data_IF_919338895428
#
_entry.id   IF_919338895428
#
_cell.length_a   1.000
_cell.length_b   1.000
_cell.length_c   1.000
_cell.angle_alpha   90.00
_cell.angle_beta   90.00
_cell.angle_gamma   90.00
#
_symmetry.space_group_name_H-M   'P 1'
#
loop_
_entity.id
_entity.type
_entity.pdbx_description
1 polymer ?
#
# COMPACT_ATOMS: atom_id res chain seq x y z
N UNK A 1 -14.85 5.13 -6.74
CA UNK A 1 -13.88 6.06 -6.19
C UNK A 1 -13.46 5.71 -5.52
N UNK A 2 -12.46 4.57 -5.03
CA UNK A 2 -11.68 3.84 -4.21
C UNK A 2 -10.53 3.84 -4.80
N UNK A 3 -9.42 3.20 -3.72
CA UNK A 3 -7.92 3.13 -3.81
C UNK A 3 -7.80 2.41 -4.89
N UNK A 4 -8.65 1.18 -5.36
CA UNK A 4 -8.71 0.27 -6.08
C UNK A 4 -8.76 0.87 -7.68
N UNK A 5 -9.22 1.65 -7.54
CA UNK A 5 -10.04 2.59 -9.15
C UNK A 5 -8.72 3.48 -9.48
N UNK A 6 -8.49 4.42 -8.20
CA UNK A 6 -7.17 5.36 -8.88
C UNK A 6 -6.37 4.58 -9.30
N UNK A 7 -6.12 3.38 -8.71
CA UNK A 7 -4.71 2.73 -8.97
C UNK A 7 -5.05 1.45 -10.52
N UNK A 8 -6.32 1.54 -10.90
CA UNK A 8 -7.07 1.07 -12.26
C UNK A 8 -6.91 -0.36 -11.71
N UNK A 9 -6.40 -0.76 -11.40
CA UNK A 9 -6.67 -2.02 -10.72
C UNK A 9 -8.26 -3.09 -10.69
N UNK A 10 -9.43 -1.90 -10.67
CA UNK A 10 -10.60 -2.43 -10.62
C UNK A 10 -11.31 -2.58 -11.98
N UNK A 11 -10.71 -1.67 -13.22
CA UNK A 11 -10.87 -1.16 -13.97
C UNK A 11 -10.41 -2.38 -15.24
N UNK A 12 -11.85 -2.81 -16.00
CA UNK A 12 -11.21 -3.87 -16.97
C UNK A 12 -11.50 -2.47 -18.77
N UNK A 13 -12.05 -2.02 -18.42
CA UNK A 13 -11.97 -0.90 -19.63
C UNK A 13 -10.14 -0.58 -20.15
N UNK A 14 -9.44 -0.87 -19.53
CA UNK A 14 -7.69 -0.99 -19.85
C UNK A 14 -7.64 -2.27 -19.89
N UNK A 15 -7.94 -3.50 -19.68
CA UNK A 15 -7.96 -4.69 -19.59
C UNK A 15 -6.91 -4.77 -18.61
N UNK A 16 -7.27 -4.15 -17.06
CA UNK A 16 -6.71 -4.51 -15.81
C UNK A 16 -8.08 -5.60 -15.31
N UNK A 17 -7.29 -7.10 -15.48
CA UNK A 17 -8.07 -8.10 -14.84
C UNK A 17 -7.43 -8.28 -13.19
N UNK A 18 -8.69 -9.25 -12.20
CA UNK A 18 -7.74 -9.63 -11.26
C UNK A 18 -7.01 -8.96 -10.37
N UNK A 19 -7.22 -7.53 -10.06
CA UNK A 19 -6.76 -6.65 -9.10
C UNK A 19 -4.90 -6.66 -9.98
N UNK A 20 -4.45 -6.85 -11.04
CA UNK A 20 -3.55 -6.13 -11.66
C UNK A 20 -3.69 -5.17 -11.99
N UNK A 21 -2.22 -4.55 -12.58
CA UNK A 21 -2.44 -3.28 -13.35
C UNK A 21 -0.53 -3.47 -13.38
N UNK A 22 -0.14 -1.61 -14.32
CA UNK A 22 0.85 -1.63 -14.30
C UNK A 22 1.49 -0.72 -12.59
N UNK A 23 2.88 -0.97 -12.89
CA UNK A 23 3.73 -0.29 -11.60
C UNK A 23 3.39 1.24 -11.34
N UNK A 24 3.51 2.03 -12.80
CA UNK A 24 3.00 3.43 -12.91
C UNK A 24 1.76 3.46 -12.56
N UNK A 25 1.09 2.87 -12.74
CA UNK A 25 -0.28 2.98 -12.31
C UNK A 25 -0.92 2.77 -10.99
N UNK A 26 -0.19 1.78 -10.21
CA UNK A 26 -0.18 1.73 -8.90
C UNK A 26 0.25 3.04 -8.24
N UNK A 27 1.38 3.64 -8.24
CA UNK A 27 2.35 4.55 -7.61
C UNK A 27 1.50 6.17 -7.84
N UNK A 28 1.27 6.11 -9.22
CA UNK A 28 0.32 7.12 -9.34
C UNK A 28 -1.20 7.22 -9.01
N UNK A 29 -1.77 6.20 -8.62
CA UNK A 29 -2.83 5.85 -7.79
C UNK A 29 -3.07 5.92 -6.70
N UNK A 30 -1.77 5.49 -5.93
CA UNK A 30 -1.81 5.35 -4.31
C UNK A 30 -2.08 7.49 -3.98
N UNK A 31 -0.51 8.19 -5.02
CA UNK A 31 -0.79 9.46 -4.60
C UNK A 31 -1.74 10.90 -5.12
N UNK A 32 -2.65 10.10 -6.31
CA UNK A 32 -3.60 10.54 -6.11
C UNK A 32 -5.07 10.35 -5.33
N UNK A 33 -4.87 9.42 -4.81
CA UNK A 33 -5.77 8.81 -3.74
C UNK A 33 -5.64 9.38 -2.85
N UNK A 34 -4.54 9.70 -2.62
CA UNK A 34 -4.14 10.73 -1.09
C UNK A 34 -4.59 12.17 -1.43
N UNK A 35 -3.99 12.64 -2.51
CA UNK A 35 -4.43 13.75 -3.22
C UNK A 35 -5.84 14.31 -2.85
N UNK A 36 -6.57 13.20 -3.50
CA UNK A 36 -8.27 13.58 -3.87
C UNK A 36 -8.31 13.37 -2.52
N UNK A 37 -8.39 12.73 -1.31
CA UNK A 37 -8.80 12.55 -0.41
C UNK A 37 -8.07 13.08 1.43
N UNK A 38 -6.82 13.35 1.07
CA UNK A 38 -6.05 13.89 2.34
C UNK A 38 -4.89 14.80 1.93
N UNK A 39 -5.13 15.57 1.04
CA UNK A 39 -4.46 16.59 0.08
C UNK A 39 -3.17 17.30 1.24
N UNK A 40 -3.76 17.09 2.56
CA UNK A 40 -2.60 18.05 3.50
C UNK A 40 -1.84 17.04 4.27
N UNK A 41 -1.61 15.89 3.18
CA UNK A 41 -0.45 14.87 3.54
C UNK A 41 0.12 14.69 2.62
N UNK A 42 1.69 14.28 2.72
CA UNK A 42 2.54 14.20 1.85
C UNK A 42 2.56 12.78 1.61
N UNK A 43 1.96 12.00 0.08
CA UNK A 43 2.30 10.76 -0.26
C UNK A 43 3.65 10.53 -0.51
N UNK A 44 4.48 9.32 -0.46
CA UNK A 44 5.86 8.98 -1.25
C UNK A 44 5.68 7.53 -1.48
N UNK A 45 5.60 7.23 -2.35
CA UNK A 45 5.95 5.61 -2.76
C UNK A 45 7.07 5.35 -3.81
N UNK A 46 7.56 4.21 -3.47
CA UNK A 46 8.73 3.59 -4.39
C UNK A 46 8.47 2.70 -5.11
N UNK A 47 8.96 2.62 -6.54
CA UNK A 47 9.05 0.82 -6.51
C UNK A 47 9.95 -0.11 -6.59
N UNK A 48 10.17 -1.38 -5.32
CA UNK A 48 11.69 -1.67 -5.18
C UNK A 48 11.32 -3.46 -5.93
N UNK A 49 12.35 -3.63 -6.99
CA UNK A 49 12.50 -4.58 -7.67
C UNK A 49 12.87 -6.21 -6.55
N UNK A 50 12.19 -7.48 -7.50
CA UNK A 50 12.25 -8.51 -6.77
C UNK A 50 13.50 -8.75 -5.93
N UNK A 51 15.00 -8.56 -6.79
CA UNK A 51 16.49 -8.21 -6.12
C UNK A 51 16.73 -8.04 -5.01
N UNK A 52 15.98 -6.85 -4.68
CA UNK A 52 16.22 -6.10 -3.33
C UNK A 52 14.94 -6.17 -2.04
N UNK A 53 14.21 -6.94 -2.43
CA UNK A 53 13.37 -7.46 -1.46
C UNK A 53 14.34 -8.43 -0.41
N UNK A 54 14.28 -7.73 0.80
CA UNK A 54 14.72 -8.48 2.23
C UNK A 54 13.69 -8.62 2.79
N UNK A 55 13.50 -10.45 3.74
CA UNK A 55 12.28 -10.71 4.91
C UNK A 55 12.72 -8.98 5.86
N UNK A 56 14.15 -8.95 6.29
CA UNK A 56 14.22 -7.34 6.92
C UNK A 56 13.63 -5.82 6.94
N UNK A 57 14.25 -5.85 5.71
CA UNK A 57 13.73 -4.82 4.91
C UNK A 57 11.43 -4.87 5.04
N UNK A 58 10.97 -5.58 4.16
CA UNK A 58 9.88 -5.84 4.91
C UNK A 58 9.56 -5.47 6.00
N UNK A 59 9.91 -6.27 7.25
CA UNK A 59 9.55 -6.27 8.76
C UNK A 59 9.80 -4.64 9.14
N UNK A 60 11.17 -3.79 8.86
CA UNK A 60 11.17 -2.29 9.11
C UNK A 60 10.25 -1.78 8.28
N UNK A 61 9.65 -1.82 7.03
CA UNK A 61 8.66 -1.16 6.40
C UNK A 61 7.30 -0.97 7.06
N UNK A 62 6.79 -2.65 7.72
CA UNK A 62 5.73 -2.54 8.33
C UNK A 62 5.69 -2.19 9.94
N UNK A 63 6.74 -2.05 10.35
CA UNK A 63 7.23 -1.46 11.53
C UNK A 63 7.42 -0.32 11.76
N UNK A 64 7.89 0.64 10.76
CA UNK A 64 7.48 1.74 10.71
C UNK A 64 6.39 2.56 10.25
N UNK A 65 5.15 1.54 10.36
CA UNK A 65 3.50 2.01 10.04
C UNK A 65 3.50 2.40 8.63
N UNK A 66 4.55 1.55 7.82
CA UNK A 66 4.53 1.58 6.05
C UNK A 66 3.90 0.45 5.48
N UNK A 67 2.71 0.40 5.11
CA UNK A 67 1.82 -0.64 4.77
C UNK A 67 2.49 -0.97 3.07
N UNK A 68 2.45 -1.66 2.70
CA UNK A 68 3.42 -2.64 1.44
C UNK A 68 2.46 -3.00 0.56
N UNK A 69 2.02 -2.40 -0.48
CA UNK A 69 1.01 -3.08 -2.03
C UNK A 69 2.34 -4.04 -2.71
N UNK A 70 1.32 -4.94 -3.41
CA UNK A 70 2.52 -6.15 -3.02
C UNK A 70 2.12 -6.82 -4.50
N UNK A 71 3.02 -7.51 -5.38
CA UNK A 71 2.50 -7.90 -6.79
C UNK A 71 2.93 -9.34 -7.08
N UNK A 72 2.24 -10.39 -7.44
CA UNK A 72 2.60 -11.93 -7.34
C UNK A 72 2.28 -12.30 -8.60
N UNK A 73 2.36 -13.43 -8.85
CA UNK A 73 2.14 -14.52 -9.52
C UNK A 73 1.00 -15.56 -8.38
N UNK A 74 -0.22 -15.22 -9.14
CA UNK A 74 -1.62 -16.66 -8.24
C UNK A 74 -1.75 -17.67 -8.80
N UNK A 75 -1.15 -18.23 -9.87
CA UNK A 75 -1.67 -19.43 -10.75
C UNK A 75 -0.50 -20.38 -10.24
N UNK A 76 0.59 -19.57 -10.37
CA UNK A 76 2.26 -20.14 -10.51
C UNK A 76 3.34 -20.62 -11.33
N UNK A 77 2.56 -19.25 -12.15
CA UNK A 77 2.91 -19.70 -13.63
C UNK A 77 4.32 -19.14 -14.12
N UNK A 78 4.82 -18.23 -13.28
CA UNK A 78 6.01 -17.23 -12.99
C UNK A 78 5.95 -15.85 -13.53
N UNK A 79 4.85 -15.61 -14.18
CA UNK A 79 4.37 -14.34 -14.70
C UNK A 79 3.22 -13.82 -13.81
N UNK A 80 3.74 -12.27 -13.33
CA UNK A 80 2.73 -11.53 -12.28
C UNK A 80 1.22 -11.05 -12.74
N UNK A 81 0.45 -11.59 -12.18
CA UNK A 81 -0.63 -11.44 -12.10
C UNK A 81 -1.81 -10.48 -10.83
N UNK A 82 -1.11 -9.86 -9.77
CA UNK A 82 -2.51 -9.68 -9.36
C UNK A 82 -1.62 -8.85 -8.16
N UNK A 83 -2.42 -7.60 -7.66
CA UNK A 83 -1.90 -6.82 -6.31
C UNK A 83 -2.51 -7.14 -4.98
N UNK A 84 -2.30 -6.89 -3.93
CA UNK A 84 -2.59 -7.41 -2.75
C UNK A 84 -1.79 -5.80 -1.80
N UNK A 85 -2.47 -5.34 -0.71
CA UNK A 85 -2.11 -4.84 0.60
C UNK A 85 -2.00 -5.74 1.45
N UNK A 86 -0.45 -5.65 1.80
CA UNK A 86 -0.30 -6.65 3.24
C UNK A 86 0.20 -5.00 4.16
N UNK A 87 -0.16 -5.48 5.35
CA UNK A 87 -0.36 -4.54 6.71
C UNK A 87 0.28 -4.71 7.72
N UNK A 88 0.34 -6.44 7.59
CA UNK A 88 1.04 -6.94 8.72
C UNK A 88 2.30 -8.20 8.67
N UNK A 89 2.92 -8.86 9.42
CA UNK A 89 3.30 -10.18 9.37
C UNK A 89 3.30 -10.85 10.53
N UNK A 90 3.62 -11.97 10.87
CA UNK A 90 3.68 -12.83 11.77
C UNK A 90 5.42 -13.09 11.61
N UNK A 91 5.14 -13.77 13.08
CA UNK A 91 6.58 -14.10 13.60
C UNK A 91 6.31 -15.62 14.14
N UNK A 92 6.25 -16.38 14.17
CA UNK A 92 6.54 -17.89 15.03
C UNK A 92 7.44 -17.77 16.11
N UNK A 93 6.93 -17.42 17.13
CA UNK A 93 8.12 -17.58 18.49
C UNK A 93 7.61 -19.03 19.35
N UNK A 94 8.79 -19.70 19.76
CA UNK A 94 8.11 -21.06 20.20
C UNK A 94 6.61 -21.70 20.16
N UNK A 95 5.80 -21.68 18.85
CA UNK A 95 4.97 -22.54 18.73
C UNK A 95 3.81 -21.17 18.02
N UNK A 96 4.17 -19.91 18.91
CA UNK A 96 3.00 -19.30 18.85
C UNK A 96 3.44 -18.12 17.97
N UNK A 97 2.03 -17.47 17.18
CA UNK A 97 1.97 -17.36 16.20
C UNK A 97 2.06 -15.65 16.31
N UNK A 98 2.72 -14.91 16.52
CA UNK A 98 2.38 -13.39 17.11
C UNK A 98 2.61 -12.80 15.70
N UNK A 99 1.16 -11.79 15.75
CA UNK A 99 0.43 -10.78 15.11
C UNK A 99 1.62 -9.51 14.84
N UNK A 100 2.89 -9.02 13.79
CA UNK A 100 2.68 -7.77 13.76
C UNK A 100 1.77 -7.01 13.30
N UNK A 101 1.02 -5.66 13.85
CA UNK A 101 0.06 -5.04 13.51
C UNK A 101 0.51 -3.85 14.31
N UNK A 102 0.49 -2.60 13.87
CA UNK A 102 -0.06 -1.36 14.28
C UNK A 102 -0.86 -1.39 15.64
N UNK A 103 -0.42 -1.22 16.62
CA UNK A 103 -0.71 -1.17 17.61
C UNK A 103 -2.28 -0.87 18.35
N UNK A 104 -3.17 -1.81 18.33
CA UNK A 104 -4.61 -2.01 18.55
C UNK A 104 -4.81 -3.49 18.42
N UNK A 105 -5.44 -3.67 19.75
CA UNK A 105 -5.58 -5.02 19.71
C UNK A 105 -6.60 -6.08 19.20
N UNK A 106 -6.24 -6.57 17.94
CA UNK A 106 -7.27 -7.13 17.42
C UNK A 106 -7.16 -8.86 18.47
N UNK A 107 -7.93 -9.45 18.48
CA UNK A 107 -7.88 -11.00 19.28
C UNK A 107 -7.29 -12.26 17.78
N UNK A 108 -6.10 -12.77 17.89
CA UNK A 108 -6.34 -13.14 16.95
C UNK A 108 -6.99 -14.57 16.48
N UNK A 109 -7.71 -14.17 15.26
CA UNK A 109 -8.38 -15.53 14.74
C UNK A 109 -7.13 -16.35 13.64
N UNK A 110 -7.19 -18.11 13.79
CA UNK A 110 -6.46 -18.40 12.94
C UNK A 110 -7.09 -18.52 11.65
N UNK A 111 -5.84 -18.56 10.81
CA UNK A 111 -6.27 -18.55 9.33
C UNK A 111 -5.57 -19.42 8.43
N UNK A 112 -5.22 -20.58 7.77
CA UNK A 112 -4.56 -21.17 7.51
C UNK A 112 -4.48 -20.67 5.89
N UNK A 113 -3.86 -20.15 5.38
CA UNK A 113 -3.03 -20.04 3.97
C UNK A 113 -1.39 -19.57 3.31
N UNK A 114 -1.37 -21.15 3.11
CA UNK A 114 0.33 -21.47 2.45
C UNK A 114 -0.12 -20.64 0.77
N UNK A 115 0.67 -19.67 0.75
CA UNK A 115 1.05 -19.04 -0.29
C UNK A 115 2.66 -18.72 -0.57
N UNK A 116 3.00 -19.28 -1.44
CA UNK A 116 4.84 -18.52 -1.96
C UNK A 116 4.44 -17.10 -1.78
N UNK A 117 5.83 -16.43 -1.72
CA UNK A 117 5.50 -15.01 -1.85
C UNK A 117 7.27 -14.91 -2.69
N UNK A 118 6.56 -13.49 -3.38
CA UNK A 118 7.57 -12.31 -4.23
C UNK A 118 6.89 -11.38 -4.26
N UNK A 119 6.88 -10.04 -3.60
CA UNK A 119 6.35 -8.85 -3.58
C UNK A 119 6.52 -7.69 -2.53
N UNK A 120 6.65 -6.48 -3.00
CA UNK A 120 7.42 -4.60 -2.58
C UNK A 120 6.90 -3.81 -3.21
N UNK A 121 6.50 -2.81 -2.20
CA UNK A 121 6.23 -1.39 -2.01
C UNK A 121 5.77 -1.11 -0.62
N UNK A 122 6.18 0.33 -0.37
CA UNK A 122 5.97 0.89 0.79
C UNK A 122 5.47 2.59 1.12
N UNK A 123 5.03 3.10 2.26
CA UNK A 123 3.89 4.06 2.08
C UNK A 123 4.61 4.94 3.43
N UNK A 124 5.47 5.74 3.57
CA UNK A 124 5.27 6.80 4.53
C UNK A 124 4.60 7.74 4.66
N UNK A 125 4.10 7.78 5.78
CA UNK A 125 2.99 9.02 5.96
C UNK A 125 3.74 10.45 6.66
N UNK A 126 3.82 11.14 6.62
CA UNK A 126 4.51 12.17 7.57
C UNK A 126 3.11 13.60 7.42
N UNK A 127 2.71 13.86 8.47
CA UNK A 127 1.79 15.19 8.75
C UNK A 127 3.09 16.10 8.91
N UNK A 128 2.37 17.41 7.76
CA UNK A 128 2.70 18.88 7.96
C UNK A 128 2.46 19.28 9.15
N UNK A 129 3.54 20.29 10.22
CA UNK A 129 2.56 21.15 11.34
C UNK A 129 1.65 22.23 10.68
N UNK A 130 0.58 22.11 11.14
CA UNK A 130 -0.47 23.16 11.06
C UNK A 130 0.20 24.31 11.70
N UNK A 131 0.87 25.97 10.48
CA UNK A 131 0.82 27.01 10.38
C UNK A 131 2.00 27.61 9.08
N UNK A 132 1.40 28.04 9.00
CA UNK A 132 1.62 29.30 7.94
C UNK A 132 0.38 29.97 7.19
N UNK A 133 0.41 31.55 6.94
CA UNK A 133 -1.11 31.88 6.95
C UNK A 133 -0.83 32.17 5.38
N UNK A 134 -1.66 32.08 4.56
CA UNK A 134 -1.94 32.70 3.17
C UNK A 134 -3.60 33.33 2.84
N UNK A 135 -3.24 34.94 3.12
CA UNK A 135 -4.30 35.37 2.79
C UNK A 135 -5.14 35.91 1.08
N UNK A 136 -5.89 34.83 0.74
CA UNK A 136 -6.12 35.76 -0.70
C UNK A 136 -7.97 35.75 -0.94
N UNK A 137 -7.98 37.26 -0.26
CA UNK A 137 -9.23 38.15 -0.94
C UNK A 137 -9.81 38.43 -2.07
N UNK A 138 -10.23 37.63 -2.38
CA UNK A 138 -10.81 38.20 -3.82
C UNK A 138 -13.03 39.08 -3.64
N UNK A 139 -12.80 40.13 -4.29
CA UNK A 139 -13.95 40.64 -4.09
C UNK A 139 -13.82 41.45 -5.25
N UNK A 140 -15.58 40.83 -5.88
CA UNK A 140 -16.12 41.57 -6.84
C UNK A 140 -17.81 41.04 -6.68
N UNK A 141 -18.39 42.21 -6.44
CA UNK A 141 -20.07 41.77 -6.89
C UNK A 141 -20.11 42.77 -8.23
N UNK A 142 -21.11 41.97 -9.02
CA UNK A 142 -22.25 42.40 -9.58
C UNK A 142 -22.60 40.95 -10.60
#
# INVERSE_FOLDING_TARGET
>A
DCVADCMKTSQSYHDNYYGWSWYSDVDNGFSGYVEMFSPFYASSVSNITWSNLSWNLFCSEIDANHPMVFLVDTDGNGGTDHFVTVIGYARMVSGVTMLANLNRSFRPRVLPFKAKRRRWSSLSLRRFPLWSSFKTRFSSRR
#
